data_IF_411959057230
#
_entry.id   IF_411959057230
#
_cell.length_a   1.000
_cell.length_b   1.000
_cell.length_c   1.000
_cell.angle_alpha   90.00
_cell.angle_beta   90.00
_cell.angle_gamma   90.00
#
_symmetry.space_group_name_H-M   'P 1'
#
loop_
_entity.id
_entity.type
_entity.pdbx_description
1 polymer ?
#
# COMPACT_ATOMS: atom_id res chain seq x y z
N UNK A 1 19.43 13.00 3.19
CA UNK A 1 19.64 13.51 0.99
C UNK A 1 18.60 13.75 1.07
N UNK A 2 18.13 14.67 -0.42
CA UNK A 2 16.65 14.60 -0.85
C UNK A 2 16.09 14.24 -1.89
N UNK A 3 15.09 13.24 -1.82
CA UNK A 3 14.48 13.12 -2.92
C UNK A 3 13.71 14.28 -3.67
N UNK A 4 13.34 14.28 -5.16
CA UNK A 4 12.70 15.37 -5.88
C UNK A 4 12.23 14.87 -7.03
N UNK A 5 11.33 15.38 -7.64
CA UNK A 5 10.81 15.06 -9.11
C UNK A 5 11.21 15.83 -9.72
N UNK A 6 11.68 15.39 -10.97
CA UNK A 6 12.41 15.90 -11.99
C UNK A 6 11.65 17.15 -13.02
N UNK A 7 10.44 17.35 -13.30
CA UNK A 7 9.99 16.99 -14.03
C UNK A 7 9.08 18.63 -13.15
N UNK A 8 8.54 18.18 -11.91
CA UNK A 8 7.81 19.52 -11.13
C UNK A 8 8.80 19.03 -10.17
N UNK A 9 9.52 19.93 -9.51
CA UNK A 9 10.47 20.33 -8.18
C UNK A 9 9.19 21.14 -7.34
N UNK A 10 9.42 20.54 -6.09
CA UNK A 10 8.50 20.88 -5.04
C UNK A 10 9.19 20.28 -3.74
N UNK A 11 9.72 21.73 -2.85
CA UNK A 11 9.81 21.53 -1.70
C UNK A 11 9.47 20.54 -0.68
N UNK A 12 9.89 19.97 0.29
CA UNK A 12 8.94 19.40 1.34
C UNK A 12 8.25 19.78 2.40
N UNK A 13 7.31 20.11 2.62
CA UNK A 13 6.70 20.99 3.78
C UNK A 13 7.43 20.99 5.43
N UNK A 14 8.36 19.72 5.21
CA UNK A 14 9.08 20.04 6.98
C UNK A 14 10.74 19.92 6.90
N UNK A 15 11.71 20.25 7.49
CA UNK A 15 13.05 20.21 7.46
C UNK A 15 13.81 18.61 8.00
N UNK A 16 14.92 18.94 8.30
CA UNK A 16 15.92 17.75 8.14
C UNK A 16 16.35 17.80 9.83
N UNK A 17 15.98 16.61 10.76
CA UNK A 17 16.28 16.33 11.70
C UNK A 17 17.94 16.11 11.89
N UNK A 18 18.79 17.25 13.16
CA UNK A 18 19.78 16.91 13.54
C UNK A 18 19.71 15.39 13.82
N UNK A 19 20.97 14.12 13.28
CA UNK A 19 21.04 12.93 13.81
C UNK A 19 22.51 13.03 13.82
N UNK A 20 23.08 12.37 14.55
CA UNK A 20 24.48 11.67 15.26
C UNK A 20 24.99 10.53 14.76
N UNK A 21 25.83 9.70 14.19
CA UNK A 21 26.57 8.57 14.11
C UNK A 21 27.30 8.74 15.29
N UNK A 22 27.01 7.25 15.78
CA UNK A 22 27.98 7.26 16.83
C UNK A 22 29.77 6.92 16.48
N UNK A 23 30.33 7.19 17.49
CA UNK A 23 31.83 6.95 16.48
C UNK A 23 31.87 5.54 16.70
N UNK A 24 32.52 5.05 15.23
CA UNK A 24 32.52 3.22 15.24
C UNK A 24 34.34 3.45 14.32
N UNK A 25 34.40 2.11 14.18
CA UNK A 25 36.09 2.18 14.10
C UNK A 25 36.26 0.88 13.33
N UNK A 26 35.07 -0.04 13.50
CA UNK A 26 35.24 -1.17 12.44
C UNK A 26 35.03 -1.36 11.30
N UNK A 27 34.50 -0.17 10.52
CA UNK A 27 34.47 -0.41 9.15
C UNK A 27 35.06 0.42 8.40
N UNK A 28 35.43 0.59 6.91
CA UNK A 28 36.21 1.82 6.33
C UNK A 28 35.29 2.58 6.09
N UNK A 29 34.10 2.69 6.03
CA UNK A 29 32.79 3.49 5.97
C UNK A 29 31.57 3.17 6.77
N UNK A 30 30.96 4.49 6.86
CA UNK A 30 30.13 4.32 7.50
C UNK A 30 28.75 5.48 6.69
N UNK A 31 27.55 5.17 6.37
CA UNK A 31 26.34 6.05 5.60
C UNK A 31 25.38 6.36 6.64
N UNK A 32 25.27 7.79 7.57
CA UNK A 32 24.06 7.91 7.85
C UNK A 32 22.57 8.55 6.56
N UNK A 33 21.68 8.14 6.61
CA UNK A 33 20.58 8.28 5.94
C UNK A 33 19.02 8.74 7.25
N UNK A 34 18.79 10.12 6.92
CA UNK A 34 17.95 10.85 8.26
C UNK A 34 16.51 10.05 7.29
N UNK A 35 15.64 9.91 8.63
CA UNK A 35 14.24 10.10 8.56
C UNK A 35 13.73 11.15 6.96
N UNK A 36 14.43 12.10 7.09
CA UNK A 36 14.18 13.29 6.16
C UNK A 36 14.01 13.04 4.59
N UNK A 37 15.33 11.88 4.21
CA UNK A 37 15.42 11.11 2.40
C UNK A 37 14.13 10.16 2.80
N UNK A 38 13.88 9.81 3.34
CA UNK A 38 12.91 8.73 3.29
C UNK A 38 10.96 8.99 3.17
N UNK A 39 10.92 10.28 4.28
CA UNK A 39 9.97 11.31 4.03
C UNK A 39 9.81 11.98 2.68
N UNK A 40 10.75 12.57 2.29
CA UNK A 40 10.35 13.46 0.90
C UNK A 40 10.90 12.51 -0.31
N UNK A 41 10.92 11.33 -0.39
CA UNK A 41 10.76 10.41 -1.20
C UNK A 41 9.31 9.87 -1.46
N UNK A 42 8.83 9.53 0.13
CA UNK A 42 7.18 9.69 0.32
C UNK A 42 6.64 10.33 -0.11
N UNK A 43 6.99 11.80 -0.19
CA UNK A 43 6.23 12.93 -0.44
C UNK A 43 6.13 13.37 -2.13
N UNK A 44 7.08 13.09 -2.32
CA UNK A 44 7.39 13.02 -3.61
C UNK A 44 6.57 12.16 -4.69
N UNK A 45 6.35 11.00 -4.06
CA UNK A 45 6.12 10.14 -4.59
C UNK A 45 4.13 10.34 -5.10
N UNK A 46 4.17 10.14 -3.46
CA UNK A 46 2.67 10.86 -2.81
C UNK A 46 1.92 11.99 -4.14
N UNK A 47 2.78 13.06 -4.25
CA UNK A 47 2.27 14.48 -4.70
C UNK A 47 2.41 13.88 -6.41
N UNK A 48 3.43 13.23 -6.72
CA UNK A 48 3.06 12.69 -7.99
C UNK A 48 2.13 11.69 -8.56
N UNK A 49 0.84 11.13 -7.32
CA UNK A 49 0.08 10.18 -8.15
C UNK A 49 0.44 8.72 -8.04
N UNK A 50 1.79 8.48 -8.17
CA UNK A 50 2.56 7.52 -8.27
C UNK A 50 2.30 6.41 -7.13
N UNK A 51 1.91 6.60 -5.85
CA UNK A 51 1.28 6.02 -5.08
C UNK A 51 -0.04 5.56 -4.87
N UNK A 52 -0.72 4.60 -6.40
CA UNK A 52 -1.73 4.50 -6.34
C UNK A 52 -1.76 2.66 -7.22
N UNK A 53 -2.33 1.87 -6.95
CA UNK A 53 -2.53 0.60 -7.56
C UNK A 53 -3.80 -0.03 -7.84
N UNK A 54 -4.09 -0.42 -9.31
CA UNK A 54 -4.78 -1.38 -9.61
C UNK A 54 -4.71 -2.69 -9.40
N UNK A 55 -5.79 -3.52 -8.64
CA UNK A 55 -5.36 -4.98 -8.39
C UNK A 55 -6.96 -5.33 -8.87
N UNK A 56 -6.32 -6.39 -10.26
CA UNK A 56 -7.32 -6.90 -10.46
C UNK A 56 -7.35 -8.82 -10.15
N UNK A 57 -8.13 -9.77 -10.21
CA UNK A 57 -8.34 -10.94 -10.19
C UNK A 57 -7.15 -12.06 -10.29
N UNK A 58 -6.63 -11.29 -11.70
CA UNK A 58 -5.67 -12.37 -12.17
C UNK A 58 -3.91 -12.33 -11.51
N UNK A 59 -3.75 -11.20 -10.46
CA UNK A 59 -2.57 -10.71 -9.81
C UNK A 59 -2.62 -11.30 -8.39
N UNK A 60 -3.79 -12.32 -7.79
CA UNK A 60 -4.23 -13.27 -7.06
C UNK A 60 -4.10 -14.93 -7.57
N UNK A 61 -2.57 -15.41 -7.11
CA UNK A 61 -2.68 -16.78 -7.50
C UNK A 61 -3.81 -17.52 -7.48
N UNK A 62 -3.41 -18.11 -8.33
CA UNK A 62 -4.52 -19.43 -8.80
C UNK A 62 -5.32 -20.34 -7.70
N UNK A 63 -4.32 -20.75 -6.73
CA UNK A 63 -4.41 -21.82 -5.52
C UNK A 63 -5.34 -21.14 -4.27
N UNK A 64 -5.56 -19.57 -4.17
CA UNK A 64 -6.30 -18.91 -2.86
C UNK A 64 -7.89 -18.87 -3.88
N UNK A 65 -8.15 -19.38 -2.67
CA UNK A 65 -9.76 -19.64 -2.73
C UNK A 65 -10.33 -18.46 -2.42
N UNK A 66 -9.89 -17.25 -2.36
CA UNK A 66 -10.60 -16.03 -2.52
C UNK A 66 -9.75 -14.95 -4.15
N UNK A 67 -11.31 -14.59 -4.73
CA UNK A 67 -11.18 -14.58 -5.57
C UNK A 67 -11.82 -12.51 -5.67
N UNK A 68 -11.63 -12.41 -6.72
CA UNK A 68 -11.92 -10.65 -7.13
C UNK A 68 -12.95 -10.87 -8.12
N UNK A 69 -14.20 -11.60 -7.51
CA UNK A 69 -15.23 -11.28 -8.32
C UNK A 69 -16.80 -11.17 -7.50
N UNK A 70 -17.80 -10.72 -8.09
CA UNK A 70 -19.22 -10.61 -7.62
C UNK A 70 -19.78 -11.57 -6.36
N UNK A 71 -19.05 -12.87 -6.96
CA UNK A 71 -19.97 -14.31 -6.49
C UNK A 71 -18.96 -14.73 -4.98
N UNK A 72 -17.68 -14.06 -4.87
CA UNK A 72 -17.11 -14.21 -4.07
C UNK A 72 -17.64 -12.84 -2.38
N UNK A 73 -17.61 -11.94 -3.26
CA UNK A 73 -18.17 -10.89 -2.51
C UNK A 73 -19.48 -11.04 -2.09
N UNK A 74 -20.40 -11.76 -2.79
CA UNK A 74 -21.63 -11.71 -2.75
C UNK A 74 -22.13 -12.48 -1.45
N UNK A 75 -21.28 -13.44 -1.17
CA UNK A 75 -21.59 -14.48 0.03
C UNK A 75 -21.44 -13.65 1.37
N UNK A 76 -20.66 -12.45 1.33
CA UNK A 76 -20.52 -11.10 2.68
C UNK A 76 -21.34 -10.09 2.07
N UNK A 77 -21.30 -9.59 1.15
CA UNK A 77 -22.45 -8.19 0.56
C UNK A 77 -23.69 -9.20 -0.10
N UNK A 78 -25.00 -9.70 0.25
CA UNK A 78 -25.64 -10.29 -0.95
C UNK A 78 -26.34 -9.24 -1.68
N UNK A 79 -26.11 -7.82 -1.57
CA UNK A 79 -26.62 -6.92 -2.68
C UNK A 79 -25.71 -6.87 -3.48
N UNK A 80 -24.21 -7.19 -3.55
CA UNK A 80 -23.73 -7.24 -4.59
C UNK A 80 -24.08 -8.67 -5.66
N UNK A 81 -24.19 -9.60 -4.75
CA UNK A 81 -24.33 -11.17 -5.80
C UNK A 81 -25.98 -10.48 -6.78
N UNK A 82 -26.87 -10.05 -5.72
CA UNK A 82 -28.29 -9.93 -6.36
C UNK A 82 -28.38 -8.73 -7.88
N UNK A 83 -27.31 -7.58 -7.41
CA UNK A 83 -27.19 -6.21 -8.36
C UNK A 83 -26.08 -6.80 -9.43
N UNK A 84 -25.17 -7.34 -9.04
CA UNK A 84 -24.32 -7.46 -9.99
C UNK A 84 -23.53 -8.79 -10.23
N UNK A 85 -24.45 -9.67 -10.54
CA UNK A 85 -24.13 -11.04 -11.01
C UNK A 85 -22.94 -11.46 -11.38
N UNK A 86 -22.19 -12.38 -11.26
CA UNK A 86 -21.18 -13.13 -12.41
C UNK A 86 -20.01 -12.02 -12.85
N UNK A 87 -20.07 -10.76 -12.33
CA UNK A 87 -19.10 -10.07 -12.90
C UNK A 87 -17.67 -9.83 -11.94
N UNK A 88 -16.46 -9.55 -12.54
CA UNK A 88 -15.38 -9.58 -12.11
C UNK A 88 -15.02 -8.17 -11.49
N UNK A 89 -14.38 -8.06 -10.83
CA UNK A 89 -13.96 -6.88 -9.84
C UNK A 89 -12.63 -6.24 -9.87
N UNK A 90 -12.42 -5.07 -9.55
CA UNK A 90 -10.94 -4.66 -9.45
C UNK A 90 -11.29 -3.90 -8.25
N UNK A 91 -9.88 -3.45 -7.71
CA UNK A 91 -9.53 -2.36 -6.10
C UNK A 91 -8.68 -1.48 -6.72
N UNK A 92 -9.09 -0.20 -6.55
CA UNK A 92 -8.41 0.60 -6.58
C UNK A 92 -7.77 1.15 -5.33
N UNK A 93 -6.38 0.89 -5.04
CA UNK A 93 -5.99 1.63 -3.81
C UNK A 93 -5.19 2.91 -4.17
N UNK A 94 -5.41 4.13 -3.58
CA UNK A 94 -4.89 5.60 -3.46
C UNK A 94 -4.47 5.50 -2.34
N UNK A 95 -3.00 6.03 -1.91
CA UNK A 95 -2.61 6.98 -0.95
C UNK A 95 -3.43 8.10 -0.49
N UNK A 96 -3.70 7.85 0.57
CA UNK A 96 -5.12 9.48 0.47
C UNK A 96 -4.02 10.28 1.39
N UNK A 97 -2.79 10.27 2.30
CA UNK A 97 -1.29 11.04 2.40
C UNK A 97 -0.12 10.35 2.56
N UNK A 98 1.14 10.81 1.87
CA UNK A 98 2.27 10.44 2.26
C UNK A 98 2.80 9.75 4.00
N UNK A 99 2.65 8.45 3.30
CA UNK A 99 3.27 7.25 4.45
C UNK A 99 4.39 7.83 5.69
N UNK A 100 3.85 7.57 6.91
CA UNK A 100 4.80 8.36 7.87
C UNK A 100 5.81 7.34 8.42
N UNK A 101 7.07 7.08 8.21
CA UNK A 101 8.14 6.90 8.59
C UNK A 101 8.64 6.84 10.00
N UNK A 102 9.13 6.03 10.82
CA UNK A 102 9.97 6.19 12.13
C UNK A 102 10.70 4.48 12.08
N UNK A 103 11.82 5.18 12.14
CA UNK A 103 13.02 4.50 12.99
C UNK A 103 13.39 4.34 14.09
N UNK A 104 13.30 2.82 14.47
CA UNK A 104 13.94 2.00 15.33
C UNK A 104 14.97 1.43 15.25
N UNK A 105 16.27 1.29 16.02
CA UNK A 105 17.27 0.24 16.46
C UNK A 105 16.79 -0.66 15.61
N UNK A 106 17.45 -1.27 13.94
CA UNK A 106 17.27 -2.29 13.03
C UNK A 106 15.89 -2.78 12.43
N UNK A 107 14.89 -1.75 12.79
CA UNK A 107 13.61 -1.81 12.02
C UNK A 107 13.17 -0.04 11.31
N UNK A 108 12.31 -0.26 10.82
CA UNK A 108 11.36 0.93 10.37
C UNK A 108 9.78 0.44 10.88
N UNK A 109 9.02 1.59 10.93
CA UNK A 109 7.58 0.98 10.97
C UNK A 109 7.43 2.29 9.89
N UNK A 110 6.77 1.63 8.94
CA UNK A 110 5.72 2.29 7.56
C UNK A 110 4.03 2.28 7.92
N UNK A 111 3.68 3.37 8.56
CA UNK A 111 1.99 3.59 8.73
C UNK A 111 1.81 3.96 7.31
N UNK A 112 1.14 3.58 6.73
CA UNK A 112 0.69 4.03 5.26
C UNK A 112 -1.33 4.38 5.87
N UNK A 113 -1.73 5.11 5.33
CA UNK A 113 -3.22 5.56 4.95
C UNK A 113 -4.00 5.62 3.33
N UNK A 114 -4.36 4.94 3.37
CA UNK A 114 -4.88 5.15 1.89
C UNK A 114 -6.61 4.57 1.64
N UNK A 115 -7.05 5.17 0.40
CA UNK A 115 -8.59 4.28 0.41
C UNK A 115 -8.29 3.85 -0.93
N UNK A 116 -9.16 2.74 -0.92
CA UNK A 116 -9.63 1.35 -1.68
C UNK A 116 -11.42 1.39 -2.40
N UNK A 117 -11.18 1.70 -3.66
CA UNK A 117 -12.87 1.66 -4.05
C UNK A 117 -12.61 0.46 -4.75
N UNK A 118 -13.67 -0.50 -4.48
CA UNK A 118 -13.95 -1.70 -5.20
C UNK A 118 -14.98 -1.61 -6.72
N UNK A 119 -14.46 -1.67 -7.44
CA UNK A 119 -15.90 -1.40 -8.86
C UNK A 119 -16.01 -3.22 -9.22
N UNK A 120 -17.29 -2.82 -9.92
CA UNK A 120 -17.76 -4.03 -10.51
C UNK A 120 -17.18 -3.76 -12.39
N UNK A 121 -16.75 -4.71 -12.82
CA UNK A 121 -16.41 -4.76 -14.22
C UNK A 121 -17.07 -5.40 -14.86
N UNK A 122 -17.87 -3.92 -16.01
CA UNK A 122 -19.05 -4.65 -16.52
C UNK A 122 -19.10 -4.59 -17.98
N UNK A 123 -19.89 -5.62 -18.90
CA UNK A 123 -19.30 -5.97 -19.78
C UNK A 123 -18.96 -5.48 -20.93
N UNK A 124 -19.45 -4.70 -20.94
CA UNK A 124 -19.24 -2.93 -22.00
C UNK A 124 -17.35 -2.69 -21.45
N UNK A 125 -16.65 -2.86 -20.52
CA UNK A 125 -15.29 -2.88 -19.42
C UNK A 125 -15.76 -1.23 -18.44
N UNK A 126 -17.10 -1.09 -18.54
CA UNK A 126 -17.46 0.28 -17.78
C UNK A 126 -17.19 -0.20 -16.24
N UNK A 127 -16.56 0.78 -15.54
CA UNK A 127 -16.17 0.24 -13.98
C UNK A 127 -17.50 1.50 -13.35
N UNK A 128 -18.77 -0.15 -12.53
CA UNK A 128 -19.47 0.43 -11.46
C UNK A 128 -18.68 0.50 -10.17
N UNK A 129 -18.63 1.81 -9.41
CA UNK A 129 -18.42 1.60 -7.53
C UNK A 129 -19.37 0.70 -7.37
N UNK A 130 -18.76 0.12 -6.39
CA UNK A 130 -19.43 -0.34 -5.60
C UNK A 130 -19.52 -0.14 -3.57
N UNK A 131 -18.25 0.41 -3.33
CA UNK A 131 -17.67 0.72 -1.95
C UNK A 131 -16.52 1.52 -1.59
N UNK A 132 -16.68 1.76 -1.23
CA UNK A 132 -14.81 2.50 -1.13
C UNK A 132 -14.85 2.46 0.69
N UNK A 133 -13.50 1.82 1.16
CA UNK A 133 -13.15 1.64 2.26
C UNK A 133 -11.90 2.44 3.05
N UNK A 134 -12.22 3.00 3.72
CA UNK A 134 -10.41 3.84 4.42
C UNK A 134 -9.77 2.74 5.10
N UNK A 135 -8.49 2.30 4.54
CA UNK A 135 -7.03 1.59 4.86
C UNK A 135 -6.50 2.51 5.99
N UNK A 136 -6.09 1.93 6.83
CA UNK A 136 -5.07 2.23 8.01
C UNK A 136 -4.06 1.02 7.80
N UNK A 137 -2.61 0.89 7.68
CA UNK A 137 -2.05 -0.57 7.68
C UNK A 137 -0.37 0.42 8.08
N UNK A 138 -0.48 -0.79 9.08
CA UNK A 138 1.25 -0.44 10.10
C UNK A 138 2.31 -1.96 9.13
N UNK A 139 3.23 -1.74 8.64
CA UNK A 139 4.33 -2.61 8.02
C UNK A 139 5.44 -2.21 8.70
N UNK A 140 6.29 -3.17 9.36
CA UNK A 140 7.73 -3.71 9.69
C UNK A 140 8.70 -3.33 8.61
N UNK A 141 9.63 -2.38 7.78
CA UNK A 141 10.94 -2.59 6.96
C UNK A 141 12.15 -2.68 7.36
N UNK A 142 12.74 -3.70 7.25
CA UNK A 142 13.91 -3.96 7.09
C UNK A 142 14.75 -3.29 6.37
N UNK A 143 15.78 -2.56 6.10
CA UNK A 143 16.45 -1.74 5.51
C UNK A 143 17.77 -2.49 5.13
N UNK A 144 18.22 -2.95 4.30
CA UNK A 144 19.44 -3.76 4.14
C UNK A 144 20.31 -2.74 2.70
N UNK A 145 21.45 -3.33 2.87
CA UNK A 145 22.31 -2.68 1.59
C UNK A 145 22.67 -4.48 0.05
N UNK A 146 22.00 -4.43 -0.57
CA UNK A 146 21.99 -5.70 -1.78
C UNK A 146 22.72 -5.10 -2.72
N UNK A 147 23.97 -5.97 -2.96
CA UNK A 147 25.25 -5.52 -3.74
C UNK A 147 25.38 -3.72 -3.76
N UNK A 148 25.38 -2.65 -4.13
CA UNK A 148 25.41 -1.46 -4.34
C UNK A 148 23.95 -0.67 -4.10
N UNK A 149 22.85 -1.32 -3.59
CA UNK A 149 22.02 -0.36 -3.84
C UNK A 149 20.94 -0.67 -2.37
N UNK A 150 20.48 0.01 -1.87
CA UNK A 150 19.45 0.00 -0.26
C UNK A 150 18.51 -0.57 -1.01
N UNK A 151 18.04 -1.59 -0.19
CA UNK A 151 17.20 -2.66 -0.22
C UNK A 151 16.32 -2.60 0.97
N UNK A 152 15.42 -3.22 0.96
CA UNK A 152 13.76 -2.95 1.74
C UNK A 152 12.94 -4.15 1.64
N UNK A 153 12.69 -5.02 2.97
CA UNK A 153 12.08 -6.50 3.29
C UNK A 153 10.62 -5.77 3.79
N UNK A 154 9.67 -5.75 3.39
CA UNK A 154 8.34 -5.16 4.18
C UNK A 154 7.79 -6.43 4.68
N UNK A 155 7.41 -6.59 6.14
CA UNK A 155 5.90 -6.98 6.73
C UNK A 155 5.08 -6.74 7.24
N UNK A 156 3.85 -6.72 7.09
CA UNK A 156 3.04 -6.72 7.39
C UNK A 156 2.31 -6.98 9.19
N UNK A 157 2.31 -5.34 9.92
CA UNK A 157 1.83 -5.76 11.53
C UNK A 157 0.83 -5.39 11.65
N UNK A 158 -0.03 -4.82 11.00
CA UNK A 158 -1.52 -4.23 11.45
C UNK A 158 -1.92 -3.35 10.13
N UNK A 159 -3.49 -4.02 9.81
CA UNK A 159 -3.97 -3.69 8.73
C UNK A 159 -5.86 -3.15 9.60
N UNK A 160 -5.93 -2.15 9.47
CA UNK A 160 -7.80 -1.71 9.71
C UNK A 160 -8.04 -1.49 8.30
N UNK A 161 -9.12 -1.70 8.37
CA UNK A 161 -10.65 -1.39 7.57
C UNK A 161 -11.54 -0.57 7.80
N UNK A 162 -12.19 0.54 7.52
CA UNK A 162 -12.94 1.25 7.83
C UNK A 162 -14.10 1.09 6.31
N UNK A 163 -15.46 1.20 6.99
CA UNK A 163 -16.55 2.01 5.63
C UNK A 163 -16.21 3.63 5.52
N UNK A 164 -16.20 3.61 4.33
CA UNK A 164 -15.90 5.47 3.81
C UNK A 164 -17.41 5.56 3.05
N UNK A 165 -17.61 4.99 1.82
CA UNK A 165 -19.04 5.02 1.11
C UNK A 165 -19.40 3.85 0.55
N UNK A 166 -20.94 3.50 0.47
CA UNK A 166 -21.02 2.27 -0.07
C UNK A 166 -22.57 2.61 -0.90
N UNK A 167 -22.21 1.85 -2.53
CA UNK A 167 -23.14 1.73 -2.85
C UNK A 167 -24.19 0.80 -3.12
N UNK A 168 -23.99 -0.16 -2.26
CA UNK A 168 -24.82 -1.53 -2.23
C UNK A 168 -25.19 -1.89 -0.75
N UNK A 169 -25.41 -0.32 -0.39
CA UNK A 169 -25.88 -0.35 1.47
C UNK A 169 -25.29 -1.28 2.23
N UNK A 170 -25.78 -1.63 3.52
CA UNK A 170 -24.64 -1.20 4.67
C UNK A 170 -24.50 -2.88 4.53
N UNK A 171 -22.98 -3.16 5.16
CA UNK A 171 -22.30 -3.92 5.28
C UNK A 171 -21.49 -4.26 6.27
N UNK A 172 -20.97 -5.06 7.20
CA UNK A 172 -20.21 -5.07 7.99
C UNK A 172 -18.08 -5.87 7.41
N UNK A 173 -17.49 -4.61 7.32
CA UNK A 173 -16.09 -4.43 6.72
C UNK A 173 -15.52 -5.78 7.23
N UNK A 174 -15.87 -5.99 8.81
CA UNK A 174 -14.80 -7.48 9.27
C UNK A 174 -14.91 -8.75 8.51
N UNK A 175 -16.22 -8.62 7.80
CA UNK A 175 -16.63 -9.74 7.19
C UNK A 175 -15.17 -9.81 6.05
N UNK A 176 -15.14 -8.78 5.15
CA UNK A 176 -13.70 -8.58 4.09
C UNK A 176 -12.52 -9.08 4.58
N UNK A 177 -12.54 -9.27 5.99
CA UNK A 177 -10.63 -9.03 6.25
C UNK A 177 -9.73 -9.87 5.50
N UNK A 178 -10.02 -11.21 5.15
CA UNK A 178 -9.47 -12.66 4.75
C UNK A 178 -9.77 -12.09 3.36
N UNK A 179 -10.15 -11.32 2.84
CA UNK A 179 -9.87 -11.03 1.57
C UNK A 179 -8.72 -9.69 0.77
N UNK A 180 -9.21 -9.14 2.35
CA UNK A 180 -7.95 -8.20 2.01
C UNK A 180 -6.93 -8.26 2.38
N UNK A 181 -6.83 -9.04 3.46
CA UNK A 181 -5.64 -9.94 3.81
C UNK A 181 -5.02 -10.61 2.41
N UNK A 182 -5.38 -11.39 2.39
CA UNK A 182 -4.75 -12.15 1.08
C UNK A 182 -4.33 -11.15 -0.25
N UNK A 183 -5.29 -9.96 -0.67
CA UNK A 183 -4.86 -9.51 -1.77
C UNK A 183 -3.26 -8.13 -1.19
N UNK A 184 -3.48 -8.35 -0.16
CA UNK A 184 -2.31 -7.50 0.72
C UNK A 184 -0.82 -8.30 0.55
N UNK A 185 -1.28 -9.58 1.33
CA UNK A 185 0.08 -10.73 1.37
C UNK A 185 0.69 -11.29 0.05
N UNK A 186 -0.16 -11.41 -1.37
CA UNK A 186 0.33 -11.81 -1.77
C UNK A 186 0.44 -10.40 -3.43
N UNK A 187 -0.59 -9.81 -3.05
CA UNK A 187 -0.26 -8.45 -4.22
C UNK A 187 0.84 -7.19 -3.89
N UNK A 188 0.12 -6.84 -2.70
CA UNK A 188 0.61 -5.60 -2.38
C UNK A 188 1.99 -5.68 -1.41
N UNK A 189 2.12 -6.48 -0.88
CA UNK A 189 3.67 -7.13 -0.48
C UNK A 189 5.00 -7.17 -1.23
N UNK A 190 4.28 -8.63 -1.72
CA UNK A 190 5.18 -8.80 -2.87
C UNK A 190 5.96 -7.65 -4.27
N UNK A 191 4.64 -6.44 -4.47
CA UNK A 191 5.06 -5.79 -4.95
C UNK A 191 5.86 -4.61 -4.39
N UNK A 192 5.89 -4.66 -3.05
CA UNK A 192 7.02 -3.73 -2.59
C UNK A 192 8.11 -4.48 -2.74
N UNK A 193 8.35 -5.75 -2.15
CA UNK A 193 9.38 -5.97 -2.29
C UNK A 193 10.39 -6.33 -2.85
N UNK A 194 9.41 -6.40 -4.58
CA UNK A 194 9.96 -6.52 -5.74
C UNK A 194 10.63 -5.53 -6.22
N UNK A 195 9.56 -4.44 -6.15
CA UNK A 195 10.22 -2.61 -6.22
C UNK A 195 11.63 -2.72 -5.57
N UNK A 196 11.51 -3.10 -4.59
CA UNK A 196 12.92 -2.68 -3.48
C UNK A 196 13.80 -3.66 -3.88
N UNK A 197 14.09 -4.16 -4.45
CA UNK A 197 15.06 -5.51 -5.18
C UNK A 197 15.51 -4.66 -6.57
N UNK A 198 16.11 -3.48 -6.61
CA UNK A 198 16.96 -3.06 -7.03
C UNK A 198 18.09 -3.52 -6.93
#
# INVERSE_FOLDING_TARGET
GEFYNIGKHQEPPFSPAVFSLPPQINNMLYIGVSSFTFESAAFVYNTAGALSLDITDDMIPKISPVRLNTRTFGVFIPQIAKRFPGLMMKLLVKMSKAPVITFEPNNATVQSFASMTAYAIQPNAALTPLFVLNLVSSVSARVFVSGMRLAGAVTLNKMDLTLGTSDVGDFHVSTLNSIFQTVLNFVVIPRMNGEYSL
#
